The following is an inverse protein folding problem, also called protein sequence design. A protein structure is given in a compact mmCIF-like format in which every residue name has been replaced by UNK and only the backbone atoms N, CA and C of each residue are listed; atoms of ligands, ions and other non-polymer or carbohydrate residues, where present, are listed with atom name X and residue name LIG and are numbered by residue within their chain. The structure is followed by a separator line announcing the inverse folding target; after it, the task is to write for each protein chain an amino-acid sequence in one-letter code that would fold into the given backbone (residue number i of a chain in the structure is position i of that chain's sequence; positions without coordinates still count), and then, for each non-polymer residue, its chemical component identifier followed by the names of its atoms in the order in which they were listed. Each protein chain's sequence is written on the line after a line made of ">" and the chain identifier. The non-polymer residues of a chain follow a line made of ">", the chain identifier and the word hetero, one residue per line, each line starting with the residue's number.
data_IF_018076451774
#
_entry.id   IF_018076451774
#
_cell.length_a   1.000
_cell.length_b   1.000
_cell.length_c   1.000
_cell.angle_alpha   90.00
_cell.angle_beta   90.00
_cell.angle_gamma   90.00
#
_symmetry.space_group_name_H-M   'P 1'
#
loop_
_entity.id
_entity.type
_entity.pdbx_description
1 polymer ?
#
# COMPACT_ATOMS: atom_id res chain seq x y z
N UNK A 1 10.01 -14.86 -26.29
CA UNK A 1 8.60 -15.27 -24.99
C UNK A 1 9.49 -15.86 -23.74
N UNK A 2 10.51 -16.57 -23.65
CA UNK A 2 11.79 -16.61 -22.61
C UNK A 2 12.05 -15.52 -21.63
N UNK A 3 12.66 -14.78 -22.26
CA UNK A 3 13.25 -13.46 -21.90
C UNK A 3 12.44 -12.28 -21.04
N UNK A 4 11.00 -11.61 -21.64
CA UNK A 4 9.59 -11.17 -20.48
C UNK A 4 9.17 -12.31 -19.39
N UNK A 5 9.47 -13.43 -19.33
CA UNK A 5 9.11 -14.20 -18.24
C UNK A 5 10.12 -14.10 -16.32
N UNK A 6 11.24 -14.21 -17.37
CA UNK A 6 12.81 -14.14 -16.60
C UNK A 6 12.06 -12.45 -15.87
N UNK A 7 12.70 -11.48 -16.47
CA UNK A 7 11.87 -9.97 -16.23
C UNK A 7 11.04 -10.18 -15.28
N UNK A 8 10.10 -10.95 -15.38
CA UNK A 8 8.75 -10.48 -14.30
C UNK A 8 9.45 -11.06 -13.31
N UNK A 9 9.70 -12.51 -13.19
CA UNK A 9 10.78 -12.99 -11.89
C UNK A 9 11.72 -12.19 -11.50
N UNK A 10 12.77 -11.55 -11.69
CA UNK A 10 13.29 -10.71 -10.91
C UNK A 10 12.78 -9.61 -10.38
N UNK A 11 11.98 -8.75 -11.21
CA UNK A 11 11.13 -7.51 -10.80
C UNK A 11 10.35 -7.89 -9.44
N UNK A 12 9.30 -9.13 -9.37
CA UNK A 12 8.77 -9.80 -8.65
C UNK A 12 9.64 -10.06 -7.07
N UNK A 13 10.85 -10.78 -7.19
CA UNK A 13 11.70 -11.26 -6.56
C UNK A 13 11.98 -10.21 -6.06
N UNK A 14 12.58 -8.35 -6.27
CA UNK A 14 13.57 -7.71 -6.05
C UNK A 14 11.76 -6.70 -4.95
N UNK A 15 10.66 -7.28 -5.41
CA UNK A 15 10.07 -6.20 -4.61
C UNK A 15 9.40 -6.89 -3.78
N UNK A 16 9.49 -8.10 -3.25
CA UNK A 16 9.35 -8.88 -2.15
C UNK A 16 10.82 -9.11 -1.25
N UNK A 17 11.96 -8.62 -1.81
CA UNK A 17 13.04 -8.38 -1.00
C UNK A 17 12.96 -7.98 0.80
N UNK A 18 11.98 -6.59 0.53
CA UNK A 18 12.15 -6.10 1.92
C UNK A 18 11.80 -7.40 2.92
N UNK A 19 10.30 -7.96 2.46
CA UNK A 19 9.79 -8.57 3.47
C UNK A 19 10.60 -9.47 3.96
N UNK A 20 11.41 -10.40 2.94
CA UNK A 20 12.68 -11.49 3.45
C UNK A 20 13.72 -11.21 4.43
N UNK A 21 14.30 -10.06 4.87
CA UNK A 21 15.11 -9.22 4.98
C UNK A 21 14.39 -8.87 6.55
N UNK A 22 15.37 -9.44 8.15
CA UNK A 22 14.73 -8.62 9.30
C UNK A 22 14.30 -7.08 9.26
N UNK A 23 13.11 -6.60 8.95
CA UNK A 23 13.22 -5.20 9.11
C UNK A 23 14.49 -3.87 9.87
N UNK A 24 14.28 -4.48 11.33
CA UNK A 24 15.54 -3.60 11.90
C UNK A 24 16.79 -3.68 11.56
N UNK A 25 17.20 -4.73 10.89
CA UNK A 25 18.32 -4.63 10.63
C UNK A 25 18.79 -4.21 8.74
N UNK A 26 17.86 -4.23 8.47
CA UNK A 26 17.51 -3.54 7.16
C UNK A 26 17.71 -1.76 7.11
N UNK A 27 16.57 -1.62 7.98
CA UNK A 27 16.13 0.12 8.44
C UNK A 27 17.44 0.43 9.05
N UNK A 28 18.20 -0.70 9.86
CA UNK A 28 19.41 0.22 10.32
C UNK A 28 20.59 0.21 9.14
N UNK A 29 20.55 -0.25 8.24
CA UNK A 29 21.13 -0.08 7.21
C UNK A 29 21.00 1.02 6.13
N UNK A 30 19.91 0.91 6.00
CA UNK A 30 19.59 2.35 4.89
C UNK A 30 19.41 3.19 5.56
N UNK A 31 19.30 3.69 7.31
CA UNK A 31 19.87 4.66 7.93
C UNK A 31 20.95 5.44 8.05
N UNK A 32 22.14 4.65 8.14
CA UNK A 32 23.50 4.84 7.92
C UNK A 32 23.80 5.29 6.91
N UNK A 33 23.15 4.54 5.52
CA UNK A 33 23.53 5.69 3.98
C UNK A 33 22.82 6.73 4.01
N UNK A 34 22.06 6.78 4.62
CA UNK A 34 20.99 8.33 4.44
C UNK A 34 21.77 9.78 5.24
N UNK A 35 21.93 8.89 6.72
CA UNK A 35 22.88 9.69 7.23
C UNK A 35 23.72 10.44 6.96
N UNK A 36 25.05 9.33 6.13
CA UNK A 36 26.14 9.91 5.64
C UNK A 36 26.26 10.25 3.86
N UNK A 37 24.75 10.06 3.78
CA UNK A 37 23.94 11.37 2.31
C UNK A 37 23.54 12.74 2.58
N UNK A 38 23.22 13.17 4.30
CA UNK A 38 22.89 14.07 4.83
C UNK A 38 21.14 14.28 4.41
N UNK A 39 20.48 13.11 4.87
CA UNK A 39 18.80 12.89 3.85
C UNK A 39 18.34 12.43 4.64
N UNK A 40 18.89 12.29 6.33
CA UNK A 40 18.12 11.71 7.24
C UNK A 40 17.22 12.62 7.87
N UNK A 41 15.91 12.52 8.24
CA UNK A 41 14.91 13.05 9.10
C UNK A 41 13.89 14.15 8.27
N UNK A 42 14.08 14.01 6.32
CA UNK A 42 13.14 14.38 5.65
C UNK A 42 12.27 13.65 5.44
N UNK A 43 10.98 14.27 5.24
CA UNK A 43 9.61 13.67 4.92
C UNK A 43 9.52 12.92 3.83
N UNK A 44 10.01 13.34 2.68
CA UNK A 44 10.18 12.41 1.66
C UNK A 44 11.10 11.07 1.70
N UNK A 45 11.76 11.16 2.41
CA UNK A 45 12.58 9.98 2.61
C UNK A 45 12.13 9.14 3.76
N UNK A 46 11.02 10.08 4.56
CA UNK A 46 10.37 8.99 5.59
C UNK A 46 8.69 7.94 4.59
N UNK A 47 8.49 8.65 3.88
CA UNK A 47 7.01 8.25 3.05
C UNK A 47 7.97 7.25 2.27
N UNK A 48 9.23 7.36 1.50
CA UNK A 48 9.44 6.70 0.57
C UNK A 48 10.56 4.72 1.59
N UNK A 49 10.79 5.09 2.84
CA UNK A 49 10.71 4.37 3.64
C UNK A 49 9.24 3.18 3.95
N UNK A 50 8.21 3.81 4.03
CA UNK A 50 6.99 3.42 4.73
C UNK A 50 6.68 2.87 2.89
N UNK A 51 6.98 3.22 1.79
CA UNK A 51 6.63 2.65 0.67
C UNK A 51 7.29 1.79 0.20
N UNK A 52 8.47 1.41 1.03
CA UNK A 52 9.65 0.39 0.33
C UNK A 52 8.92 -1.18 1.27
N UNK A 53 8.35 -0.91 2.19
CA UNK A 53 6.94 -2.45 2.61
C UNK A 53 5.98 -2.13 2.33
N UNK A 54 5.12 -1.04 1.93
CA UNK A 54 3.94 -1.04 1.51
C UNK A 54 4.03 -1.24 0.18
N UNK A 55 4.97 -1.37 -0.98
CA UNK A 55 4.84 -2.08 -2.33
C UNK A 55 4.84 -3.25 -2.46
N UNK A 56 5.30 -3.99 -1.89
CA UNK A 56 5.15 -5.38 -1.71
C UNK A 56 3.56 -6.24 -1.23
N UNK A 57 3.13 -5.54 -0.24
CA UNK A 57 1.65 -6.02 -0.01
C UNK A 57 0.55 -5.79 -0.98
N UNK A 58 0.81 -4.79 -1.58
CA UNK A 58 -0.28 -3.75 -2.65
C UNK A 58 0.02 -4.61 -3.75
N UNK A 59 1.04 -5.16 -3.71
CA UNK A 59 1.43 -5.80 -5.42
C UNK A 59 0.69 -7.16 -5.37
N UNK A 60 1.32 -7.62 -3.59
CA UNK A 60 0.54 -9.10 -3.94
C UNK A 60 -1.22 -9.20 -3.97
N UNK A 61 -2.16 -8.09 -3.33
CA UNK A 61 -3.34 -8.04 -2.99
C UNK A 61 -3.55 -7.81 -4.69
N UNK A 62 -3.02 -6.93 -4.94
CA UNK A 62 -3.84 -6.26 -6.72
C UNK A 62 -3.25 -7.55 -8.07
N UNK A 63 -1.98 -7.95 -7.81
CA UNK A 63 -1.25 -9.30 -8.73
C UNK A 63 -2.45 -10.13 -9.35
N UNK A 64 -3.25 -10.81 -8.50
CA UNK A 64 -4.36 -11.67 -9.01
C UNK A 64 -5.63 -11.31 -9.92
N UNK A 65 -6.13 -10.38 -9.24
CA UNK A 65 -7.04 -9.07 -10.03
C UNK A 65 -6.91 -8.92 -11.50
N UNK A 66 -5.45 -8.19 -11.55
CA UNK A 66 -4.39 -7.22 -12.59
C UNK A 66 -4.60 -8.60 -13.30
N UNK A 67 -4.16 -9.95 -12.74
CA UNK A 67 -3.65 -11.02 -13.70
C UNK A 67 -4.89 -11.52 -14.72
N UNK A 68 -5.78 -11.79 -13.80
CA UNK A 68 -7.27 -12.39 -13.84
C UNK A 68 -8.17 -11.48 -15.20
N UNK A 69 -7.88 -10.05 -15.26
CA UNK A 69 -8.54 -9.00 -16.03
C UNK A 69 -8.14 -9.47 -17.88
N UNK A 70 -9.24 -9.88 -18.03
CA UNK A 70 -8.98 -9.85 -19.74
C UNK A 70 -9.35 -8.95 -20.42
N UNK A 71 -7.99 -9.18 -21.68
CA UNK A 71 -7.81 -8.19 -22.49
C UNK A 71 -9.04 -7.90 -23.41
N UNK A 72 -9.32 -9.04 -23.68
CA UNK A 72 -10.49 -8.41 -25.27
C UNK A 72 -11.22 -7.23 -24.69
N UNK A 73 -11.65 -6.99 -23.82
CA UNK A 73 -12.23 -5.76 -22.77
C UNK A 73 -11.43 -4.59 -23.86
N UNK A 74 -10.40 -4.25 -23.39
CA UNK A 74 -9.43 -3.76 -23.98
C UNK A 74 -9.50 -3.38 -25.43
N UNK A 75 -8.66 -4.46 -26.05
CA UNK A 75 -8.70 -5.07 -27.71
C UNK A 75 -10.27 -4.33 -28.51
N UNK A 76 -11.26 -4.93 -27.88
CA UNK A 76 -12.40 -4.24 -28.49
C UNK A 76 -12.56 -2.63 -28.53
N UNK A 77 -12.24 -2.06 -27.66
CA UNK A 77 -12.54 -0.78 -27.56
C UNK A 77 -11.21 0.09 -28.24
N UNK A 78 -10.17 -0.88 -28.74
CA UNK A 78 -9.30 -0.43 -29.45
C UNK A 78 -9.62 -0.78 -30.52
N UNK A 79 -10.18 -1.89 -30.99
CA UNK A 79 -11.05 -1.84 -32.23
C UNK A 79 -11.70 -0.73 -33.35
N UNK A 80 -12.91 -0.64 -31.76
CA UNK A 80 -13.61 0.68 -32.19
C UNK A 80 -13.42 1.84 -32.45
N UNK A 81 -12.18 2.09 -32.28
CA UNK A 81 -11.14 3.45 -32.69
C UNK A 81 -11.17 4.00 -31.54
N UNK A 82 -10.94 3.37 -30.41
CA UNK A 82 -10.20 3.94 -29.04
C UNK A 82 -9.30 4.56 -28.30
N UNK A 83 -8.71 5.24 -27.75
CA UNK A 83 -7.32 5.58 -27.80
C UNK A 83 -7.05 4.68 -26.52
N UNK A 84 -5.87 4.06 -26.78
CA UNK A 84 -4.93 2.77 -25.31
C UNK A 84 -5.61 3.40 -23.64
N UNK A 85 -5.26 4.91 -23.90
CA UNK A 85 -5.78 5.43 -22.20
C UNK A 85 -6.80 5.87 -21.90
N UNK A 86 -7.76 5.81 -23.21
CA UNK A 86 -8.64 6.27 -22.66
C UNK A 86 -9.73 4.62 -22.32
N UNK A 87 -9.43 3.70 -22.97
CA UNK A 87 -9.74 2.39 -22.59
C UNK A 87 -9.01 1.78 -21.24
N UNK A 88 -8.08 2.05 -20.88
CA UNK A 88 -7.04 2.20 -19.51
C UNK A 88 -8.16 2.61 -18.30
N UNK A 89 -8.55 3.93 -18.35
CA UNK A 89 -8.86 4.82 -17.85
C UNK A 89 -10.51 4.64 -17.71
N UNK A 90 -11.47 4.70 -18.54
CA UNK A 90 -13.07 4.06 -18.74
C UNK A 90 -13.26 2.91 -18.94
N UNK A 91 -12.28 1.24 -18.83
CA UNK A 91 -12.86 0.40 -18.78
C UNK A 91 -11.98 -0.51 -17.69
N UNK A 92 -10.55 -0.35 -17.99
CA UNK A 92 -10.25 -1.16 -16.89
C UNK A 92 -9.86 -0.72 -15.56
N UNK A 93 -9.82 0.41 -15.32
CA UNK A 93 -9.70 0.93 -13.79
C UNK A 93 -10.94 1.07 -13.32
N UNK A 94 -12.05 1.05 -14.06
CA UNK A 94 -13.91 1.15 -12.96
C UNK A 94 -13.46 -0.73 -13.08
N UNK A 95 -13.19 -1.36 -13.98
CA UNK A 95 -13.57 -2.83 -13.38
C UNK A 95 -12.62 -3.21 -11.94
N UNK A 96 -11.06 -2.57 -12.09
CA UNK A 96 -10.40 -2.97 -11.00
C UNK A 96 -10.38 -1.88 -9.96
N UNK A 97 -11.40 -0.94 -9.50
CA UNK A 97 -11.78 -0.41 -8.45
C UNK A 97 -11.97 -1.19 -7.35
N UNK A 98 -12.10 -2.20 -7.45
CA UNK A 98 -12.92 -3.16 -5.87
C UNK A 98 -11.36 -3.70 -5.35
N UNK A 99 -10.53 -4.02 -6.01
CA UNK A 99 -9.28 -4.83 -6.03
C UNK A 99 -8.10 -3.38 -5.21
N UNK A 100 -8.31 -2.30 -6.20
CA UNK A 100 -7.46 -1.08 -5.86
C UNK A 100 -7.97 -0.60 -4.57
N UNK A 101 -9.09 -0.18 -4.21
CA UNK A 101 -9.76 0.08 -3.42
C UNK A 101 -8.92 -0.98 -1.76
N UNK A 102 -9.36 -2.20 -2.35
CA UNK A 102 -8.80 -3.36 -1.02
C UNK A 102 -7.04 -3.05 -0.81
N UNK A 103 -6.43 -3.10 -2.18
CA UNK A 103 -5.11 -2.58 -2.05
C UNK A 103 -4.67 -1.67 -1.54
N UNK A 104 -5.44 -0.43 -1.38
CA UNK A 104 -4.93 1.17 -0.78
C UNK A 104 -5.77 0.56 0.58
N UNK A 105 -6.74 0.15 0.97
CA UNK A 105 -6.81 -0.38 2.59
C UNK A 105 -5.66 -1.09 3.17
N UNK A 106 -4.88 -2.25 2.72
CA UNK A 106 -4.11 -3.23 2.88
C UNK A 106 -2.82 -1.95 3.00
N UNK A 107 -2.14 -1.28 1.66
CA UNK A 107 -1.34 -0.17 2.01
C UNK A 107 -1.02 0.97 3.03
N UNK A 108 -2.26 1.62 3.38
CA UNK A 108 -2.72 1.90 4.79
C UNK A 108 -2.43 1.52 6.10
N UNK A 109 -3.14 0.22 5.95
CA UNK A 109 -2.97 -0.43 7.39
C UNK A 109 -1.53 -0.54 7.88
N UNK A 110 -0.74 -1.41 6.51
CA UNK A 110 0.53 -1.63 6.72
C UNK A 110 1.74 -0.53 7.06
N UNK A 111 1.22 1.09 6.22
CA UNK A 111 2.35 2.25 6.15
C UNK A 111 1.55 2.38 8.19
N UNK A 112 0.51 2.44 8.65
CA UNK A 112 -0.05 3.11 10.26
C UNK A 112 1.23 1.78 10.93
N UNK A 113 0.88 0.65 10.61
CA UNK A 113 1.78 -0.50 11.57
C UNK A 113 3.51 -0.13 12.01
N UNK A 114 3.66 1.13 10.70
CA UNK A 114 5.14 0.90 11.04
C UNK A 114 5.70 1.69 11.59
N UNK A 115 6.29 0.99 12.82
CA UNK A 115 7.12 1.66 14.08
C UNK A 115 8.67 1.83 13.39
N UNK A 116 9.35 0.75 13.28
CA UNK A 116 10.79 1.14 12.66
C UNK A 116 11.46 2.02 11.87
N UNK A 117 10.53 2.32 10.82
CA UNK A 117 10.97 3.13 9.77
C UNK A 117 10.71 4.64 9.89
N UNK A 118 9.93 4.58 10.68
CA UNK A 118 9.47 5.99 11.42
C UNK A 118 10.32 6.54 12.44
N UNK A 119 10.83 5.61 13.30
CA UNK A 119 11.53 5.53 14.50
C UNK A 119 13.10 6.52 13.90
N UNK A 120 13.53 5.52 13.25
CA UNK A 120 14.97 5.58 12.66
C UNK A 120 14.95 6.51 11.19
N UNK A 121 14.36 6.50 10.09
CA UNK A 121 14.58 7.49 9.42
C UNK A 121 13.66 8.91 9.63
N UNK A 122 13.07 8.48 10.48
CA UNK A 122 11.99 9.67 10.60
C UNK A 122 13.13 10.96 11.97
N UNK A 123 14.09 9.93 12.46
CA UNK A 123 15.10 10.81 13.59
C UNK A 123 14.32 11.28 14.59
N UNK A 124 13.30 10.82 15.19
CA UNK A 124 11.91 11.36 16.19
C UNK A 124 11.45 12.82 15.74
N UNK A 125 11.90 13.26 14.62
CA UNK A 125 11.04 14.73 14.18
C UNK A 125 9.61 14.63 13.50
N UNK A 126 9.28 12.97 13.41
CA UNK A 126 7.85 13.16 12.69
C UNK A 126 7.20 11.76 13.94
N UNK A 127 6.41 11.85 14.67
CA UNK A 127 5.66 11.47 15.06
C UNK A 127 4.33 10.42 14.75
N UNK A 128 3.78 9.08 14.22
CA UNK A 128 2.47 8.52 14.04
C UNK A 128 2.11 8.22 15.41
N UNK A 129 0.87 7.95 15.23
CA UNK A 129 -0.03 7.15 16.38
C UNK A 129 0.58 5.81 17.06
N UNK A 130 1.27 5.49 15.79
CA UNK A 130 2.40 3.63 16.27
C UNK A 130 3.41 4.59 17.18
N UNK A 131 3.89 5.62 16.82
CA UNK A 131 5.24 5.50 17.48
C UNK A 131 4.69 6.25 19.10
N UNK A 132 3.84 6.75 18.91
CA UNK A 132 2.75 7.56 20.04
C UNK A 132 2.62 6.44 20.95
N UNK A 133 1.94 5.28 20.45
CA UNK A 133 1.28 4.20 21.48
C UNK A 133 2.76 3.40 21.81
N UNK A 134 3.77 3.20 21.34
CA UNK A 134 5.12 2.71 21.53
C UNK A 134 5.08 3.48 23.00
N UNK A 135 5.43 4.72 22.79
CA UNK A 135 6.08 5.99 23.69
C UNK A 135 5.32 5.42 24.98
N UNK A 136 4.19 5.68 24.77
CA UNK A 136 3.17 6.00 25.91
C UNK A 136 3.18 4.55 26.78
N UNK A 137 3.92 3.23 26.16
CA UNK A 137 3.41 1.86 26.82
C UNK A 137 4.14 2.01 28.27
N UNK A 138 5.38 2.93 27.91
CA UNK A 138 6.57 2.64 28.75
C UNK A 138 5.91 3.32 29.97
N UNK A 139 4.83 4.47 29.97
CA UNK A 139 4.44 5.11 31.00
C UNK A 139 3.43 4.28 32.00
N UNK A 140 2.86 4.85 33.00
CA UNK A 140 2.08 4.21 34.22
C UNK A 140 0.80 4.45 33.65
N UNK A 141 0.61 5.18 32.64
CA UNK A 141 -0.96 4.72 32.31
C UNK A 141 -1.77 4.75 31.51
N UNK A 142 -2.02 3.68 32.33
CA UNK A 142 -2.99 2.21 31.07
C UNK A 142 -4.46 3.08 30.48
N UNK A 143 -4.71 3.99 31.12
CA UNK A 143 -6.21 4.53 30.27
C UNK A 143 -5.71 5.13 28.82
N UNK A 144 -4.75 6.55 28.75
CA UNK A 144 -4.24 6.93 27.88
C UNK A 144 -3.98 5.76 26.54
N UNK A 145 -2.94 4.97 27.41
CA UNK A 145 -2.34 3.67 26.18
C UNK A 145 -3.75 3.15 25.48
N UNK A 146 -4.70 2.29 26.23
CA UNK A 146 -5.62 1.98 25.43
C UNK A 146 -6.74 2.50 25.01
N UNK A 147 -6.19 4.34 25.08
CA UNK A 147 -7.29 4.55 23.82
C UNK A 147 -6.67 4.70 22.69
N UNK A 148 -5.43 5.92 22.85
CA UNK A 148 -4.65 5.37 21.76
C UNK A 148 -4.30 3.99 20.76
N UNK A 149 -4.51 2.73 21.36
CA UNK A 149 -4.03 1.66 20.98
C UNK A 149 -5.45 1.16 19.98
N UNK A 150 -6.93 1.78 20.88
CA UNK A 150 -8.22 1.54 19.93
C UNK A 150 -8.21 2.47 19.18
N UNK A 151 -7.37 3.83 19.12
CA UNK A 151 -7.42 4.93 18.01
C UNK A 151 -7.18 4.29 16.41
N UNK A 152 -5.62 3.68 16.94
CA UNK A 152 -4.88 3.10 16.28
C UNK A 152 -5.29 1.72 15.34
N UNK A 153 -6.04 0.91 16.14
CA UNK A 153 -6.71 -0.29 15.55
C UNK A 153 -7.81 0.26 14.60
N UNK A 154 -8.83 1.22 15.13
CA UNK A 154 -9.92 2.02 14.34
C UNK A 154 -9.42 2.10 13.14
N UNK A 155 -8.72 2.90 13.20
CA UNK A 155 -8.11 3.53 11.60
C UNK A 155 -8.23 2.61 10.37
N UNK A 156 -7.66 1.21 10.16
CA UNK A 156 -7.83 0.73 9.30
C UNK A 156 -9.09 -0.03 8.93
N UNK A 157 -9.44 -0.32 10.34
CA UNK A 157 -10.90 -1.21 9.98
C UNK A 157 -11.85 0.09 9.22
N UNK A 158 -11.78 1.98 9.96
CA UNK A 158 -12.50 2.42 9.07
C UNK A 158 -12.43 2.12 7.21
N UNK A 159 -11.11 2.42 6.61
CA UNK A 159 -10.39 2.51 5.64
C UNK A 159 -10.90 1.07 5.32
N UNK A 160 -10.90 -0.28 5.65
CA UNK A 160 -11.45 -1.39 5.14
C UNK A 160 -12.92 -1.37 5.16
N UNK A 161 -13.80 -0.81 5.91
CA UNK A 161 -14.78 -0.42 5.78
C UNK A 161 -15.56 0.35 4.85
N UNK A 162 -14.80 1.35 4.30
CA UNK A 162 -14.99 2.24 3.39
C UNK A 162 -14.46 1.46 2.14
N UNK A 163 -13.11 1.14 1.95
CA UNK A 163 -13.59 0.10 1.07
C UNK A 163 -14.28 -1.15 0.42
N UNK A 164 -14.74 -1.44 1.29
CA UNK A 164 -16.00 -2.49 0.76
C UNK A 164 -17.23 -1.68 0.38
N UNK A 165 -17.54 -0.95 1.16
CA UNK A 165 -18.72 -0.32 0.96
C UNK A 165 -19.01 0.58 -0.16
N UNK A 166 -17.49 1.74 -0.69
CA UNK A 166 -17.54 2.60 -1.77
C UNK A 166 -18.45 2.11 -2.81
N UNK A 167 -17.43 0.56 -3.38
CA UNK A 167 -18.05 0.17 -4.49
C UNK A 167 -19.45 -0.43 -4.75
N UNK A 168 -19.91 -0.44 -4.08
CA UNK A 168 -21.73 -0.92 -3.61
C UNK A 168 -22.23 0.48 -4.39
N UNK A 169 -21.73 1.48 -3.32
CA UNK A 169 -22.37 2.78 -3.53
C UNK A 169 -22.17 3.09 -5.15
N UNK A 170 -20.81 3.19 -5.33
CA UNK A 170 -20.85 3.52 -6.84
C UNK A 170 -21.20 2.91 -7.61
N UNK A 171 -21.89 1.51 -7.81
CA UNK A 171 -21.98 0.68 -9.08
C UNK A 171 -23.36 0.15 -9.00
N UNK A 172 -24.36 0.42 -7.64
CA UNK A 172 -25.71 0.21 -6.96
C UNK A 172 -26.76 0.93 -8.48
N UNK A 173 -26.57 1.20 -9.11
CA UNK A 173 -27.29 1.59 -10.87
C UNK A 173 -26.94 1.01 -11.74
N UNK A 174 -25.66 0.23 -11.74
CA UNK A 174 -25.54 -0.78 -12.56
C UNK A 174 -25.72 -2.36 -12.15
N UNK A 175 -26.25 -2.46 -11.20
CA UNK A 175 -26.71 -3.95 -11.52
C UNK A 175 -27.92 -4.54 -12.64
N UNK A 176 -28.65 -3.46 -13.18
CA UNK A 176 -29.97 -4.03 -14.12
C UNK A 176 -29.02 -4.39 -15.41
N UNK A 177 -27.88 -4.18 -15.54
CA UNK A 177 -26.97 -4.39 -16.54
C UNK A 177 -26.30 -5.70 -16.87
N UNK A 178 -26.59 -6.82 -15.93
CA UNK A 178 -25.62 -8.50 -15.39
C UNK A 178 -27.24 -9.34 -15.54
N UNK A 179 -27.99 -8.65 -16.06
CA UNK A 179 -28.84 -9.67 -16.27
C UNK A 179 -28.72 -10.81 -18.01
#
# INVERSE_FOLDING_TARGET
>A
IGKSRHLNSAIQTFIYLPLLIPQISFMAGVQLLLVAGGLDGRWGILVLSHLLFVLPYTFIVLSGPYRAFDRRFTDQAMILGRHYLKSLVRIKLPMLTRPLLFAFAVGFSVSVAQYIPTILIGAGRFSTITTEVVSISAGPDRRILSAYALIQQMLPLIVYGAAILTPKFLFYNRRQMQL
#
